data_IF_107149677204
#
_entry.id   IF_107149677204
#
_cell.length_a   1.000
_cell.length_b   1.000
_cell.length_c   1.000
_cell.angle_alpha   90.00
_cell.angle_beta   90.00
_cell.angle_gamma   90.00
#
_symmetry.space_group_name_H-M   'P 1'
#
loop_
_entity.id
_entity.type
_entity.pdbx_description
1 polymer ?
#
# COMPACT_ATOMS: atom_id res chain seq x y z
N UNK A 1 -21.28 8.32 4.36
CA UNK A 1 -20.99 7.98 5.35
C UNK A 1 -19.76 7.59 6.28
N UNK A 2 -19.01 8.16 7.13
CA UNK A 2 -18.05 7.80 7.12
C UNK A 2 -17.75 6.59 7.64
N UNK A 3 -17.23 5.46 7.56
CA UNK A 3 -17.07 3.97 8.25
C UNK A 3 -15.58 4.77 8.87
N UNK A 4 -15.69 4.47 10.20
CA UNK A 4 -15.25 4.46 11.28
C UNK A 4 -14.39 3.00 11.10
N UNK A 5 -13.28 2.84 11.01
CA UNK A 5 -12.38 1.89 10.77
C UNK A 5 -12.18 1.04 12.13
N UNK A 6 -12.75 0.02 12.32
CA UNK A 6 -12.63 -0.58 13.73
C UNK A 6 -11.26 -1.16 14.60
N UNK A 7 -11.05 -0.17 15.58
CA UNK A 7 -9.65 0.07 15.88
C UNK A 7 -9.63 -0.87 16.97
N UNK A 8 -8.92 -2.15 16.71
CA UNK A 8 -8.50 -3.52 17.53
C UNK A 8 -7.15 -2.98 18.75
N UNK A 9 -7.45 -3.12 19.96
CA UNK A 9 -6.12 -2.55 20.88
C UNK A 9 -5.29 -3.67 21.27
N UNK A 10 -4.27 -3.57 20.68
CA UNK A 10 -3.12 -4.61 20.66
C UNK A 10 -1.91 -3.86 21.60
N UNK A 11 -1.24 -5.04 22.17
CA UNK A 11 -0.24 -4.69 23.14
C UNK A 11 1.29 -5.11 22.92
N UNK A 12 2.30 -4.53 22.39
CA UNK A 12 3.46 -4.96 21.65
C UNK A 12 4.31 -4.84 22.94
N UNK A 13 5.17 -5.51 22.98
CA UNK A 13 6.63 -5.50 23.11
C UNK A 13 7.71 -4.85 22.08
N UNK A 14 8.48 -3.56 22.30
CA UNK A 14 9.25 -3.14 21.15
C UNK A 14 10.51 -2.88 21.99
N UNK A 15 11.29 -2.95 21.12
CA UNK A 15 12.93 -2.19 21.53
C UNK A 15 12.71 -0.69 22.26
N UNK A 16 13.48 -0.44 23.35
CA UNK A 16 13.28 0.99 23.65
C UNK A 16 13.73 2.04 22.62
N UNK A 17 14.75 1.84 21.59
CA UNK A 17 15.09 3.24 20.82
C UNK A 17 14.25 2.99 19.60
N UNK A 18 13.14 1.90 19.26
CA UNK A 18 12.17 2.33 18.59
C UNK A 18 11.00 2.82 19.22
N UNK A 19 10.71 3.17 20.57
CA UNK A 19 10.07 3.40 21.17
C UNK A 19 10.29 5.23 21.19
N UNK A 20 10.94 5.21 21.63
CA UNK A 20 12.04 6.58 21.01
C UNK A 20 11.81 6.98 19.91
N UNK A 21 12.29 6.13 19.25
CA UNK A 21 12.04 7.01 17.50
C UNK A 21 10.52 7.37 16.95
N UNK A 22 9.30 6.63 17.90
CA UNK A 22 8.43 6.68 17.05
C UNK A 22 7.88 7.92 17.61
N UNK A 23 8.15 8.29 19.24
CA UNK A 23 7.68 9.42 19.63
C UNK A 23 8.34 10.67 18.75
N UNK A 24 9.08 10.75 19.18
CA UNK A 24 9.75 12.17 18.40
C UNK A 24 9.57 12.25 16.77
N UNK A 25 9.29 11.12 16.04
CA UNK A 25 8.19 11.34 14.38
C UNK A 25 7.06 11.84 15.03
N UNK A 26 6.57 11.50 15.80
CA UNK A 26 4.93 11.81 16.51
C UNK A 26 5.08 13.36 17.26
N UNK A 27 5.85 13.40 17.59
CA UNK A 27 6.36 15.08 18.39
C UNK A 27 6.31 15.80 16.88
N UNK A 28 7.32 15.66 16.15
CA UNK A 28 7.59 15.97 14.48
C UNK A 28 7.03 16.32 13.76
N UNK A 29 5.79 15.63 13.27
CA UNK A 29 4.58 15.48 12.68
C UNK A 29 3.30 15.85 13.54
N UNK A 30 3.50 16.78 15.10
CA UNK A 30 1.96 16.59 15.36
C UNK A 30 1.04 15.66 15.56
N UNK A 31 1.06 14.36 15.37
CA UNK A 31 0.53 12.98 15.25
C UNK A 31 0.75 12.32 17.12
N UNK A 32 -0.06 11.43 16.86
CA UNK A 32 -0.62 10.45 17.55
C UNK A 32 0.52 9.32 17.38
N UNK A 33 1.32 8.67 18.64
CA UNK A 33 2.03 7.34 18.67
C UNK A 33 1.38 6.35 18.04
N UNK A 34 0.01 6.60 18.36
CA UNK A 34 -0.33 4.86 17.25
C UNK A 34 -0.47 5.19 16.07
N UNK A 35 -0.83 6.65 15.53
CA UNK A 35 -0.97 6.86 14.27
C UNK A 35 0.09 6.97 13.27
N UNK A 36 1.78 7.15 13.87
CA UNK A 36 2.85 6.84 13.30
C UNK A 36 3.12 5.30 13.42
N UNK A 37 3.05 3.97 14.78
CA UNK A 37 3.45 3.09 14.34
C UNK A 37 2.52 2.39 13.13
N UNK A 38 0.97 2.83 13.28
CA UNK A 38 0.18 2.17 12.33
C UNK A 38 0.31 2.64 10.80
N UNK A 39 1.22 3.55 10.25
CA UNK A 39 1.68 4.09 9.02
C UNK A 39 2.89 3.03 8.68
N UNK A 40 3.66 3.15 9.63
CA UNK A 40 4.74 2.58 9.48
C UNK A 40 4.73 0.74 9.18
N UNK A 41 3.65 0.37 10.21
CA UNK A 41 3.25 -0.92 9.65
C UNK A 41 2.49 -1.58 8.71
N UNK A 42 1.41 -0.05 8.13
CA UNK A 42 0.65 -0.38 6.59
C UNK A 42 1.46 -0.01 5.64
N UNK A 43 2.81 0.48 5.67
CA UNK A 43 4.13 0.79 4.70
C UNK A 43 4.78 -0.46 4.75
N UNK A 44 5.27 -1.09 5.82
CA UNK A 44 6.03 -2.35 6.10
C UNK A 44 5.03 -3.61 5.33
N UNK A 45 3.98 -3.60 5.76
CA UNK A 45 3.28 -4.77 5.12
C UNK A 45 2.24 -4.56 4.31
N UNK A 46 2.86 -3.14 3.55
CA UNK A 46 1.72 -3.14 2.18
C UNK A 46 0.67 -2.90 2.45
N UNK A 47 0.14 -3.03 3.34
CA UNK A 47 -1.66 -2.52 3.76
C UNK A 47 -2.04 -1.10 3.50
N UNK A 48 -2.58 -1.31 2.10
CA UNK A 48 -3.28 -0.06 1.61
C UNK A 48 -2.22 0.61 0.36
N UNK A 49 -0.34 -0.30 0.19
CA UNK A 49 0.11 0.26 -1.31
C UNK A 49 -1.10 -0.45 -2.18
N UNK A 50 -2.15 -1.19 -2.20
CA UNK A 50 -2.85 -1.33 -3.81
C UNK A 50 -3.87 -0.82 -3.59
N UNK A 51 -4.30 0.06 -2.47
CA UNK A 51 -5.19 1.23 -2.88
C UNK A 51 -4.83 2.40 -2.99
N UNK A 52 -3.41 2.83 -2.30
CA UNK A 52 -2.47 3.80 -3.11
C UNK A 52 -2.35 3.85 -4.57
N UNK A 53 -1.90 2.48 -4.96
CA UNK A 53 -1.94 2.14 -6.45
C UNK A 53 -3.07 2.13 -7.58
N UNK A 54 -4.31 1.75 -6.79
CA UNK A 54 -5.67 2.24 -6.89
C UNK A 54 -5.95 3.43 -6.92
N UNK A 55 -6.07 4.20 -6.25
CA UNK A 55 -6.44 5.67 -6.02
C UNK A 55 -5.48 6.56 -7.07
N UNK A 56 -4.02 6.43 -7.29
CA UNK A 56 -3.43 6.91 -8.08
C UNK A 56 -4.00 6.36 -9.69
N UNK A 57 -4.14 5.10 -9.75
CA UNK A 57 -4.94 4.92 -10.96
C UNK A 57 -5.27 5.72 -11.78
N UNK A 58 -5.40 6.18 -13.56
CA UNK A 58 -5.84 6.94 -14.16
C UNK A 58 -7.39 6.39 -14.44
N UNK A 59 -8.47 6.97 -14.62
CA UNK A 59 -9.59 6.58 -14.74
C UNK A 59 -9.50 6.46 -16.23
N UNK A 60 -9.65 5.40 -16.47
CA UNK A 60 -9.26 4.55 -17.98
C UNK A 60 -10.97 4.95 -18.16
N UNK A 61 -11.13 4.87 -19.25
CA UNK A 61 -12.90 4.34 -20.02
C UNK A 61 -12.93 2.65 -19.97
N UNK A 62 -13.66 1.90 -20.09
CA UNK A 62 -13.82 0.70 -20.07
C UNK A 62 -13.06 -0.10 -21.17
N UNK A 63 -12.95 0.90 -22.64
CA UNK A 63 -12.72 0.17 -24.08
C UNK A 63 -11.14 1.12 -23.85
N UNK A 64 -10.63 1.67 -22.92
CA UNK A 64 -8.89 1.60 -22.57
C UNK A 64 -8.62 0.82 -22.06
N UNK A 65 -8.65 0.23 -21.11
CA UNK A 65 -8.81 -0.37 -20.38
C UNK A 65 -8.68 -1.82 -20.45
N UNK A 66 -9.83 -2.32 -21.20
CA UNK A 66 -9.67 -3.67 -22.43
C UNK A 66 -8.44 -3.71 -22.97
N UNK A 67 -8.53 -2.17 -23.88
CA UNK A 67 -7.48 -2.20 -24.65
C UNK A 67 -6.05 -2.57 -23.96
N UNK A 68 -5.79 -1.62 -22.80
CA UNK A 68 -4.57 -2.22 -22.22
C UNK A 68 -4.05 -3.36 -21.68
N UNK A 69 -5.14 -4.22 -21.47
CA UNK A 69 -4.85 -5.73 -20.89
C UNK A 69 -4.24 -6.45 -21.84
N UNK A 70 -5.64 -6.39 -23.28
CA UNK A 70 -5.17 -7.25 -24.35
C UNK A 70 -3.66 -7.13 -24.52
N UNK A 71 -3.11 -5.59 -24.78
CA UNK A 71 -1.57 -5.20 -24.94
C UNK A 71 -0.38 -6.09 -24.20
N UNK A 72 -0.97 -5.76 -22.85
CA UNK A 72 -0.32 -6.92 -22.25
C UNK A 72 0.08 -8.40 -22.16
N UNK A 73 -1.45 -8.78 -22.31
CA UNK A 73 -1.56 -10.23 -22.76
C UNK A 73 -0.53 -11.34 -23.78
N UNK A 74 -0.79 -9.85 -25.22
CA UNK A 74 0.04 -10.08 -26.26
C UNK A 74 1.54 -9.84 -26.05
N UNK A 75 1.99 -9.10 -25.54
CA UNK A 75 3.20 -9.52 -25.06
C UNK A 75 4.08 -10.19 -24.28
N UNK A 76 2.84 -10.52 -23.47
CA UNK A 76 3.35 -11.75 -22.42
C UNK A 76 3.73 -12.86 -23.75
N UNK A 77 2.43 -13.14 -24.04
CA UNK A 77 2.66 -14.15 -25.25
C UNK A 77 3.79 -14.28 -26.45
N UNK A 78 4.16 -13.36 -26.73
CA UNK A 78 5.02 -13.11 -27.27
C UNK A 78 6.36 -13.53 -26.87
N UNK A 79 6.77 -13.08 -25.64
CA UNK A 79 7.99 -13.42 -24.66
C UNK A 79 7.91 -14.70 -24.94
N UNK A 80 6.53 -15.91 -24.29
CA UNK A 80 6.76 -17.03 -24.00
C UNK A 80 6.70 -17.85 -25.36
N UNK A 81 6.19 -17.41 -26.42
CA UNK A 81 6.54 -18.10 -27.49
C UNK A 81 8.12 -18.04 -28.39
N UNK A 82 8.72 -17.21 -27.77
CA UNK A 82 9.94 -16.56 -28.03
C UNK A 82 10.67 -17.61 -27.17
N UNK A 83 10.57 -17.89 -25.59
CA UNK A 83 11.35 -18.78 -24.70
C UNK A 83 11.16 -19.84 -24.83
N UNK A 84 9.80 -20.48 -25.97
CA UNK A 84 9.96 -21.98 -26.39
C UNK A 84 10.42 -22.12 -27.58
N UNK A 85 11.67 -21.83 -28.69
CA UNK A 85 11.71 -21.63 -29.53
C UNK A 85 13.76 -22.07 -29.44
#
# INVERSE_FOLDING_TARGET
MATSAEKVKVTLTLDPEVVRAYRLAAARKGLRDNQVVEEALRAQLGVGALEALLKTAPKMDETEAVQAANEELRAYRKIRRKTKR
#
